data_IF_667700194132
#
_entry.id   IF_667700194132
#
_cell.length_a   1.000
_cell.length_b   1.000
_cell.length_c   1.000
_cell.angle_alpha   90.00
_cell.angle_beta   90.00
_cell.angle_gamma   90.00
#
_symmetry.space_group_name_H-M   'P 1'
#
loop_
_entity.id
_entity.type
_entity.pdbx_description
1 polymer ?
#
# COMPACT_ATOMS: atom_id res chain seq x y z
N UNK A 1 -8.28 -5.58 11.67
CA UNK A 1 -7.81 -4.34 11.32
C UNK A 1 -9.56 -3.92 10.44
N UNK A 2 -9.72 -2.75 10.71
CA UNK A 2 -10.93 -2.10 10.49
C UNK A 2 -11.15 -2.32 8.85
N UNK A 3 -12.09 -1.95 8.56
CA UNK A 3 -12.61 -1.98 6.93
C UNK A 3 -12.55 -0.50 6.64
N UNK A 4 -11.60 0.77 7.25
CA UNK A 4 -11.64 2.10 7.34
C UNK A 4 -10.43 2.75 6.61
N UNK A 5 -9.10 1.65 6.02
CA UNK A 5 -7.81 1.86 6.33
C UNK A 5 -7.66 2.77 7.83
N UNK A 6 -7.79 2.47 8.66
CA UNK A 6 -7.78 3.68 9.92
C UNK A 6 -6.58 2.17 10.67
N UNK A 7 -5.49 2.80 10.90
CA UNK A 7 -4.63 1.83 11.87
C UNK A 7 -4.67 1.70 13.32
N UNK A 8 -5.06 0.57 13.69
CA UNK A 8 -5.47 0.15 15.39
C UNK A 8 -4.24 -0.43 15.55
N UNK A 9 -3.45 0.65 16.66
CA UNK A 9 -2.44 0.05 17.51
C UNK A 9 -2.73 -0.14 19.05
N UNK A 10 -1.78 -1.10 19.71
CA UNK A 10 -2.14 -1.56 20.94
C UNK A 10 -0.94 -1.60 20.96
N UNK A 11 -0.54 -0.48 22.47
CA UNK A 11 1.30 -0.65 22.48
C UNK A 11 0.88 -1.20 24.24
N UNK A 12 2.31 -2.07 24.36
CA UNK A 12 2.13 -2.18 25.70
C UNK A 12 3.61 -2.12 26.23
N UNK A 13 3.52 -1.86 27.15
CA UNK A 13 5.01 -1.58 28.19
C UNK A 13 4.89 -2.88 28.59
N UNK A 14 7.16 -3.50 28.37
CA UNK A 14 7.09 -4.73 28.01
C UNK A 14 7.65 -4.29 29.73
N UNK A 15 8.78 -5.95 30.19
CA UNK A 15 8.97 -5.58 31.16
C UNK A 15 9.89 -4.27 31.69
N UNK A 16 9.62 -4.05 33.00
CA UNK A 16 10.31 -2.36 33.30
C UNK A 16 10.60 -2.69 34.95
N UNK A 17 12.00 -2.45 34.92
CA UNK A 17 12.72 -2.53 36.51
C UNK A 17 13.80 -1.43 36.18
N UNK A 18 14.07 -0.86 37.42
CA UNK A 18 14.92 0.01 37.75
C UNK A 18 16.20 -0.67 37.79
N UNK A 19 17.21 -0.23 37.11
CA UNK A 19 18.46 -1.70 36.66
C UNK A 19 19.34 -0.78 38.38
N UNK A 20 18.96 0.42 38.96
CA UNK A 20 19.73 0.57 40.79
C UNK A 20 18.58 0.89 41.47
N UNK A 21 18.86 0.61 42.83
CA UNK A 21 18.13 0.83 43.75
C UNK A 21 18.10 2.15 44.29
N UNK A 22 16.69 2.53 44.47
CA UNK A 22 16.64 4.03 44.34
C UNK A 22 16.39 4.08 46.48
N UNK A 23 17.00 4.89 46.87
CA UNK A 23 17.33 4.91 48.25
C UNK A 23 17.15 6.29 48.86
N UNK A 24 16.45 6.85 49.92
CA UNK A 24 16.43 7.90 50.39
C UNK A 24 18.20 8.74 51.09
N UNK A 25 19.23 9.08 50.67
CA UNK A 25 20.25 9.13 51.31
C UNK A 25 20.65 9.27 52.88
N UNK A 26 19.70 10.22 53.48
CA UNK A 26 19.62 10.64 54.42
C UNK A 26 19.26 9.74 55.50
N UNK A 27 18.37 8.79 55.38
CA UNK A 27 17.30 7.89 56.02
C UNK A 27 17.82 6.67 55.26
N UNK A 28 18.74 6.18 54.65
CA UNK A 28 19.05 4.70 54.09
C UNK A 28 17.59 3.88 53.55
N UNK A 29 16.14 4.90 53.40
CA UNK A 29 14.93 4.01 53.52
C UNK A 29 15.08 3.63 51.87
N UNK A 30 14.25 2.45 51.52
CA UNK A 30 14.69 2.10 49.95
C UNK A 30 13.58 2.22 49.72
N UNK A 31 13.15 3.41 48.65
CA UNK A 31 11.65 3.77 47.83
C UNK A 31 11.30 2.97 46.49
N UNK A 32 12.83 1.84 46.00
CA UNK A 32 12.47 1.58 44.90
C UNK A 32 11.15 0.95 44.01
N UNK A 33 10.68 0.04 44.70
CA UNK A 33 9.37 -0.43 44.49
C UNK A 33 8.22 0.55 44.46
N UNK A 34 7.83 1.96 44.95
CA UNK A 34 7.49 2.75 45.06
C UNK A 34 7.06 3.72 43.83
N UNK A 35 8.74 3.97 43.01
CA UNK A 35 9.55 4.77 42.14
C UNK A 35 9.19 3.69 40.82
N UNK A 36 9.00 2.57 41.24
CA UNK A 36 8.74 1.42 39.70
C UNK A 36 6.92 1.62 39.75
N UNK A 37 6.11 1.83 40.59
CA UNK A 37 4.65 1.54 40.16
C UNK A 37 4.03 3.13 39.91
N UNK A 38 4.78 4.01 40.48
CA UNK A 38 4.83 5.31 39.85
C UNK A 38 4.92 5.43 38.33
N UNK A 39 6.18 4.90 37.96
CA UNK A 39 6.69 5.34 36.79
C UNK A 39 5.95 4.01 35.91
N UNK A 40 5.31 3.04 36.51
CA UNK A 40 4.65 2.28 35.42
C UNK A 40 3.04 2.63 35.42
N UNK A 41 2.83 3.44 36.06
CA UNK A 41 1.32 4.36 35.96
C UNK A 41 1.46 5.20 34.92
N UNK A 42 2.61 5.73 34.80
CA UNK A 42 2.73 6.89 34.06
C UNK A 42 3.20 6.46 32.35
N UNK A 43 4.02 5.66 33.01
CA UNK A 43 3.97 4.16 31.56
C UNK A 43 2.63 3.97 30.77
N UNK A 44 2.05 3.25 31.82
CA UNK A 44 0.40 2.59 30.79
C UNK A 44 -0.32 4.02 30.45
N UNK A 45 -0.60 5.10 30.93
CA UNK A 45 -0.73 6.52 30.16
C UNK A 45 -0.36 7.00 29.13
N UNK A 46 0.55 6.65 28.70
CA UNK A 46 1.83 7.40 27.55
C UNK A 46 1.04 6.25 26.20
N UNK A 47 0.80 4.56 26.44
CA UNK A 47 0.40 3.83 26.29
C UNK A 47 -0.83 4.10 25.30
N UNK A 48 -1.69 4.60 26.44
CA UNK A 48 -3.15 5.65 26.11
C UNK A 48 -3.09 6.58 24.87
N UNK A 49 -1.89 7.44 25.10
CA UNK A 49 -1.48 8.55 24.79
C UNK A 49 -1.33 8.05 23.13
N UNK A 50 -0.17 7.13 23.00
CA UNK A 50 0.35 6.85 21.69
C UNK A 50 -0.35 6.18 21.15
N UNK A 51 -1.62 5.19 21.45
CA UNK A 51 -2.70 4.27 20.62
C UNK A 51 -3.60 5.50 20.17
N UNK A 52 -3.48 6.63 20.87
CA UNK A 52 -4.82 7.91 20.40
C UNK A 52 -4.28 8.49 19.22
N UNK A 53 -3.06 8.27 19.52
CA UNK A 53 -2.28 9.67 18.65
C UNK A 53 -2.38 8.79 17.05
N UNK A 54 -1.46 7.36 17.47
CA UNK A 54 -1.54 6.51 15.76
C UNK A 54 -3.45 6.55 15.33
N UNK A 55 -4.42 6.38 16.07
CA UNK A 55 -5.66 6.13 15.30
C UNK A 55 -6.20 7.39 15.13
N UNK A 56 -5.84 8.69 15.21
CA UNK A 56 -5.86 9.90 14.73
C UNK A 56 -5.14 10.08 13.23
N UNK A 57 -4.45 9.15 12.63
CA UNK A 57 -3.72 9.57 11.65
C UNK A 57 -4.41 8.55 11.01
N UNK A 58 -5.46 8.54 9.92
CA UNK A 58 -5.84 7.45 9.05
C UNK A 58 -4.72 7.56 7.29
N UNK A 59 -4.67 6.43 7.40
CA UNK A 59 -4.36 6.18 5.94
C UNK A 59 -4.62 6.32 5.16
N UNK A 60 -6.04 6.49 4.79
CA UNK A 60 -6.83 6.34 3.90
C UNK A 60 -6.36 7.94 2.69
N UNK A 61 -6.14 9.02 3.13
CA UNK A 61 -5.95 9.98 1.95
C UNK A 61 -4.65 9.53 1.48
N UNK A 62 -3.74 8.84 1.28
CA UNK A 62 -2.64 8.83 1.15
C UNK A 62 -3.04 7.12 -0.15
N UNK A 63 -3.56 6.37 0.49
CA UNK A 63 -4.02 5.57 -0.51
C UNK A 63 -4.95 5.82 -1.45
N UNK A 64 -5.99 6.61 -1.48
CA UNK A 64 -6.50 7.50 -2.03
C UNK A 64 -6.76 7.64 -3.27
N UNK A 65 -5.09 8.81 -2.63
CA UNK A 65 -4.30 9.62 -3.95
C UNK A 65 -3.75 8.29 -4.83
N UNK A 66 -2.88 7.10 -3.87
CA UNK A 66 -2.26 6.03 -4.59
C UNK A 66 -3.14 5.63 -5.19
N UNK A 67 -4.50 5.15 -4.38
CA UNK A 67 -5.78 4.49 -6.20
C UNK A 67 -5.97 5.48 -7.27
N UNK A 68 -5.95 7.01 -7.05
CA UNK A 68 -6.28 7.40 -8.41
C UNK A 68 -5.33 7.46 -8.98
N UNK A 69 -3.78 7.26 -8.63
CA UNK A 69 -2.20 7.52 -9.83
C UNK A 69 -3.07 6.53 -10.01
N UNK A 70 -2.71 5.01 -9.63
CA UNK A 70 -2.66 3.72 -10.57
C UNK A 70 -4.21 3.69 -11.57
N UNK A 71 -5.13 4.24 -11.27
CA UNK A 71 -6.20 4.54 -12.42
C UNK A 71 -5.95 5.85 -13.72
N UNK A 72 -4.37 6.39 -14.04
CA UNK A 72 -4.54 7.15 -14.84
C UNK A 72 -3.83 6.23 -16.09
N UNK A 73 -4.45 6.55 -17.59
CA UNK A 73 -3.76 6.11 -18.73
C UNK A 73 -2.41 6.28 -18.33
N UNK A 74 -1.45 4.89 -18.86
CA UNK A 74 0.39 5.32 -18.43
C UNK A 74 0.41 4.85 -20.77
N UNK A 75 0.87 6.08 -21.02
CA UNK A 75 1.30 6.07 -22.47
C UNK A 75 2.08 5.12 -22.96
N UNK A 76 2.07 4.52 -24.01
CA UNK A 76 2.90 3.37 -24.52
C UNK A 76 3.58 4.19 -25.79
N UNK A 77 4.95 4.10 -25.77
CA UNK A 77 5.23 4.86 -27.07
C UNK A 77 5.04 4.14 -28.36
N UNK A 78 3.91 4.67 -29.22
CA UNK A 78 3.43 4.25 -30.45
C UNK A 78 2.30 3.18 -30.18
N UNK A 79 2.40 2.94 -29.27
CA UNK A 79 0.98 1.54 -28.50
C UNK A 79 -0.19 1.88 -28.37
N UNK A 80 -0.01 3.38 -27.74
CA UNK A 80 -1.26 3.71 -27.17
C UNK A 80 -1.45 4.33 -25.97
N UNK A 81 -2.40 3.48 -24.93
CA UNK A 81 -2.42 3.85 -23.42
C UNK A 81 -2.27 2.15 -23.14
N UNK A 82 -1.64 2.79 -21.48
CA UNK A 82 -1.95 1.18 -20.73
C UNK A 82 -2.80 1.61 -19.38
N UNK A 83 -4.00 1.14 -19.38
CA UNK A 83 -4.81 1.52 -18.37
C UNK A 83 -5.01 -0.17 -17.24
N UNK A 84 -4.68 0.04 -16.12
CA UNK A 84 -4.46 -0.86 -14.58
C UNK A 84 -5.54 -1.14 -14.45
N UNK A 85 -6.67 -0.26 -13.99
CA UNK A 85 -7.92 -0.33 -13.50
C UNK A 85 -8.18 -1.48 -12.21
N UNK A 86 -7.22 -0.91 -11.32
CA UNK A 86 -7.63 -1.79 -9.69
C UNK A 86 -8.96 -1.36 -9.49
N UNK A 87 -9.04 -3.10 -8.71
CA UNK A 87 -10.46 -4.18 -8.58
C UNK A 87 -10.52 -4.14 -6.93
N UNK A 88 -9.30 -4.47 -6.43
CA UNK A 88 -9.43 -4.89 -5.49
C UNK A 88 -7.90 -4.32 -4.52
N UNK A 89 -8.02 -3.94 -2.97
CA UNK A 89 -6.90 -3.96 -2.23
C UNK A 89 -6.91 -4.34 -0.84
N UNK A 90 -5.58 -5.42 -0.53
CA UNK A 90 -5.53 -5.89 0.62
C UNK A 90 -4.29 -5.74 1.07
N UNK A 91 -4.39 -5.54 2.41
CA UNK A 91 -3.17 -5.56 3.39
C UNK A 91 -3.09 -6.95 4.22
N UNK A 92 -1.62 -7.46 3.93
CA UNK A 92 -1.51 -8.72 5.12
C UNK A 92 -1.05 -8.49 6.31
N UNK A 93 0.26 -7.65 6.55
CA UNK A 93 0.97 -7.52 8.00
C UNK A 93 1.50 -6.48 7.90
N UNK A 94 1.66 -5.34 8.62
CA UNK A 94 2.56 -4.22 9.08
C UNK A 94 3.14 -4.54 9.96
N UNK A 95 4.71 -4.74 9.96
CA UNK A 95 5.36 -4.89 10.82
C UNK A 95 6.37 -3.85 10.75
N UNK A 96 6.52 -3.51 12.31
CA UNK A 96 7.92 -2.07 12.98
C UNK A 96 8.97 -2.36 13.41
N UNK A 97 9.73 -2.53 12.52
CA UNK A 97 11.29 -3.47 12.99
C UNK A 97 12.19 -2.23 12.63
N UNK A 98 12.76 -1.37 14.04
CA UNK A 98 13.50 -0.28 14.06
C UNK A 98 12.77 1.08 13.77
N UNK A 99 13.58 0.93 12.54
CA UNK A 99 13.49 2.43 11.69
C UNK A 99 12.61 2.50 10.59
N UNK A 100 11.97 0.84 10.42
CA UNK A 100 11.00 0.58 8.97
C UNK A 100 10.51 0.12 8.93
N UNK A 101 9.19 0.16 8.28
CA UNK A 101 7.80 -0.35 8.29
C UNK A 101 7.74 -1.66 7.06
N UNK A 102 7.63 -2.79 7.78
CA UNK A 102 7.47 -3.49 6.56
C UNK A 102 6.13 -4.21 6.42
N UNK A 103 5.73 -4.24 5.12
CA UNK A 103 4.05 -5.18 5.20
C UNK A 103 4.34 -5.38 3.64
N UNK A 104 3.20 -6.39 3.24
CA UNK A 104 2.76 -6.93 2.27
C UNK A 104 1.27 -6.89 2.17
N UNK A 105 1.47 -5.87 0.87
CA UNK A 105 -0.13 -5.55 -0.31
C UNK A 105 -0.24 -6.20 -1.16
N UNK A 106 -1.39 -6.68 -1.79
CA UNK A 106 -1.83 -7.27 -3.05
C UNK A 106 -2.77 -6.18 -3.52
N UNK A 107 -3.32 -5.94 -4.72
CA UNK A 107 -3.96 -4.77 -5.66
C UNK A 107 -3.99 -6.41 -6.32
N UNK A 108 -5.08 -6.45 -6.57
CA UNK A 108 -6.16 -6.60 -7.94
C UNK A 108 -6.29 -5.98 -9.17
N UNK A 109 -5.39 -6.18 -10.08
CA UNK A 109 -5.96 -5.08 -11.25
C UNK A 109 -6.41 -5.98 -12.82
N UNK A 110 -7.16 -5.00 -13.00
CA UNK A 110 -7.51 -5.36 -14.54
C UNK A 110 -6.59 -4.54 -15.79
N UNK A 111 -5.55 -5.40 -16.15
CA UNK A 111 -5.17 -4.09 -17.19
C UNK A 111 -5.34 -4.08 -18.77
N UNK A 112 -5.70 -3.43 -19.27
CA UNK A 112 -6.26 -3.05 -20.60
C UNK A 112 -5.11 -2.09 -21.52
N UNK A 113 -4.86 -2.20 -23.17
CA UNK A 113 -4.45 -1.23 -23.71
C UNK A 113 -4.99 -0.91 -24.80
N UNK A 114 -4.80 0.24 -24.67
CA UNK A 114 -6.20 0.75 -26.55
C UNK A 114 -5.25 1.83 -26.86
N UNK A 115 -5.40 1.89 -28.30
CA UNK A 115 -4.76 2.83 -28.57
C UNK A 115 -4.92 4.04 -28.90
N UNK A 116 -6.43 4.74 -28.36
CA UNK A 116 -6.87 5.85 -27.80
C UNK A 116 -6.69 6.12 -26.17
N UNK A 117 -6.45 7.61 -26.41
CA UNK A 117 -7.13 7.95 -24.98
C UNK A 117 -8.47 7.63 -24.62
N UNK A 118 -9.03 7.30 -23.64
CA UNK A 118 -10.63 7.57 -23.00
C UNK A 118 -10.52 7.99 -21.85
N UNK A 119 -11.31 8.72 -21.80
CA UNK A 119 -11.87 9.15 -20.29
C UNK A 119 -12.41 7.96 -19.35
N UNK A 120 -12.21 7.88 -18.67
CA UNK A 120 -13.01 6.71 -17.89
C UNK A 120 -13.16 7.03 -16.38
N UNK A 121 -14.09 6.77 -15.70
CA UNK A 121 -14.72 7.47 -14.27
C UNK A 121 -13.89 6.60 -13.60
N UNK A 122 -13.03 7.46 -13.03
CA UNK A 122 -12.55 6.98 -11.29
C UNK A 122 -13.00 5.92 -10.33
N UNK A 123 -12.52 4.88 -10.44
CA UNK A 123 -13.19 4.03 -9.49
C UNK A 123 -13.56 4.79 -8.13
N UNK A 124 -14.08 4.21 -7.32
CA UNK A 124 -13.80 4.69 -5.29
C UNK A 124 -12.75 3.59 -5.19
N UNK A 125 -12.08 4.14 -3.86
CA UNK A 125 -11.44 3.10 -3.32
C UNK A 125 -12.23 2.32 -2.40
N UNK A 126 -11.81 1.23 -2.93
CA UNK A 126 -12.75 -0.09 -2.43
C UNK A 126 -12.63 -0.25 -0.57
N UNK A 127 -12.99 -0.88 0.01
CA UNK A 127 -13.08 -1.46 1.19
C UNK A 127 -11.82 -2.56 1.38
N UNK A 128 -10.70 -2.56 2.21
CA UNK A 128 -9.75 -3.51 2.37
C UNK A 128 -10.42 -4.59 2.10
N UNK A 129 -9.88 -5.63 1.14
CA UNK A 129 -10.09 -7.14 1.44
C UNK A 129 -9.81 -7.62 2.21
N UNK A 130 -10.24 -8.85 2.23
CA UNK A 130 -9.04 -10.22 3.04
C UNK A 130 -8.44 -10.12 2.28
N UNK A 131 -7.41 -10.42 2.76
CA UNK A 131 -5.79 -11.11 1.69
C UNK A 131 -5.48 -12.41 1.52
N UNK A 132 -5.48 -12.62 0.50
CA UNK A 132 -5.12 -14.09 -0.47
C UNK A 132 -3.88 -14.03 -0.44
N UNK A 133 -2.80 -14.71 0.11
CA UNK A 133 -1.31 -15.59 -1.01
C UNK A 133 -1.90 -15.68 -2.29
N UNK A 134 -1.51 -14.84 -3.62
CA UNK A 134 -2.01 -15.27 -4.64
C UNK A 134 -1.08 -16.81 -4.85
N UNK A 135 -1.71 -17.85 -5.11
CA UNK A 135 -0.45 -19.26 -5.43
C UNK A 135 -0.02 -19.67 -6.48
N UNK A 136 -0.22 -18.65 -7.71
CA UNK A 136 0.06 -18.68 -9.17
C UNK A 136 -0.04 -16.94 -9.61
N UNK A 137 0.56 -16.91 -10.53
CA UNK A 137 0.85 -15.39 -11.27
C UNK A 137 0.49 -15.98 -12.86
N UNK A 138 -0.92 -14.87 -13.07
CA UNK A 138 -1.69 -14.84 -14.60
C UNK A 138 -1.70 -13.77 -14.81
N UNK A 139 -0.78 -13.33 -15.56
CA UNK A 139 -1.17 -12.31 -16.38
C UNK A 139 -2.07 -12.26 -17.80
N UNK A 140 -3.09 -11.91 -17.81
CA UNK A 140 -4.05 -11.53 -19.25
C UNK A 140 -4.09 -9.74 -19.63
N UNK A 141 -3.39 -9.67 -21.01
CA UNK A 141 -4.02 -8.39 -21.04
C UNK A 141 -3.86 -8.22 -22.09
N UNK A 142 -5.89 -7.99 -22.26
CA UNK A 142 -6.01 -7.14 -23.68
C UNK A 142 -5.86 -6.20 -23.72
N UNK A 143 -5.84 -6.09 -25.65
CA UNK A 143 -5.05 -5.59 -26.29
C UNK A 143 -5.95 -5.06 -26.93
N UNK A 144 -6.63 -3.68 -27.37
CA UNK A 144 -7.42 -3.31 -28.50
C UNK A 144 -6.69 -2.07 -29.16
N UNK A 145 -6.48 -2.35 -30.86
CA UNK A 145 -5.40 -1.30 -31.49
C UNK A 145 -6.57 -1.06 -32.69
N UNK A 146 -6.77 0.00 -32.86
CA UNK A 146 -7.43 0.83 -34.22
C UNK A 146 -6.58 0.49 -35.13
N UNK A 147 -7.70 0.23 -36.39
CA UNK A 147 -6.54 0.09 -37.37
C UNK A 147 -5.74 0.97 -38.02
N UNK A 148 -6.19 2.46 -37.56
CA UNK A 148 -4.75 3.19 -38.15
C UNK A 148 -3.64 3.07 -37.50
N UNK A 149 -3.73 2.46 -36.26
CA UNK A 149 -2.59 3.03 -35.25
C UNK A 149 -2.15 1.34 -35.45
N UNK A 150 -2.52 0.29 -36.58
CA UNK A 150 -2.35 -1.00 -36.68
C UNK A 150 -1.78 -0.73 -38.12
N UNK A 151 -2.53 0.36 -38.79
CA UNK A 151 -1.27 0.30 -40.07
C UNK A 151 -0.38 1.30 -39.98
N UNK A 152 -0.44 1.93 -38.84
CA UNK A 152 0.68 3.29 -38.60
C UNK A 152 2.07 2.38 -38.40
N UNK A 153 1.70 1.48 -37.78
CA UNK A 153 2.76 0.54 -37.07
C UNK A 153 3.50 -0.23 -38.33
N UNK A 154 2.65 -0.99 -39.43
CA UNK A 154 2.92 -1.30 -39.95
C UNK A 154 3.35 -0.72 -41.44
N UNK A 155 3.40 0.00 -41.65
CA UNK A 155 3.69 1.06 -43.02
C UNK A 155 4.98 0.70 -43.35
N UNK A 156 5.88 0.77 -41.92
CA UNK A 156 7.66 0.95 -42.32
C UNK A 156 7.84 -0.10 -42.55
N UNK A 157 7.54 -1.22 -42.15
CA UNK A 157 7.63 -3.03 -42.72
C UNK A 157 7.65 -3.44 -43.89
N UNK A 158 5.77 -2.80 -44.27
CA UNK A 158 5.31 -3.26 -45.65
C UNK A 158 5.76 -2.22 -46.55
N UNK A 159 6.82 -1.20 -46.55
CA UNK A 159 6.89 0.01 -47.64
C UNK A 159 8.27 -0.88 -48.08
N UNK A 160 7.77 -1.28 -49.28
CA UNK A 160 8.79 -2.01 -50.36
C UNK A 160 8.95 -2.96 -50.49
N UNK A 161 7.77 -4.11 -50.02
CA UNK A 161 7.23 -5.62 -50.28
C UNK A 161 6.73 -5.17 -51.16
N UNK A 162 7.49 -5.77 -52.49
CA UNK A 162 6.65 -6.18 -53.92
C UNK A 162 6.02 -7.52 -53.80
N UNK A 163 4.41 -7.76 -53.27
CA UNK A 163 4.08 -8.75 -53.43
C UNK A 163 3.74 -9.51 -54.84
N UNK A 164 4.27 -10.20 -55.62
CA UNK A 164 4.28 -10.77 -56.79
C UNK A 164 3.38 -12.00 -56.60
N UNK A 165 1.96 -12.09 -56.71
CA UNK A 165 1.11 -12.77 -57.12
C UNK A 165 1.34 -13.27 -58.32
N UNK A 166 1.92 -14.84 -57.84
CA UNK A 166 2.42 -15.55 -59.22
C UNK A 166 0.50 -16.23 -59.16
N UNK A 167 0.37 -15.80 -60.76
CA UNK A 167 -0.84 -16.57 -60.97
C UNK A 167 -0.55 -17.78 -61.77
#
# INVERSE_FOLDING_TARGET
MGSAYNVVSKTQVGNFSLKDPCNISFIGYDITKTVEQEVRKELIKLEEVIDENIQKNSLKPYVTDAWREMQKPIPLEGLGFLYLKPTNLSIHSLEFIENSIKGVTTIALRPSVRSEKIVESLQPLPPLGDFKSPENFNLEVPVTISYDTLTALFNPFVKGLELSLKK
#
